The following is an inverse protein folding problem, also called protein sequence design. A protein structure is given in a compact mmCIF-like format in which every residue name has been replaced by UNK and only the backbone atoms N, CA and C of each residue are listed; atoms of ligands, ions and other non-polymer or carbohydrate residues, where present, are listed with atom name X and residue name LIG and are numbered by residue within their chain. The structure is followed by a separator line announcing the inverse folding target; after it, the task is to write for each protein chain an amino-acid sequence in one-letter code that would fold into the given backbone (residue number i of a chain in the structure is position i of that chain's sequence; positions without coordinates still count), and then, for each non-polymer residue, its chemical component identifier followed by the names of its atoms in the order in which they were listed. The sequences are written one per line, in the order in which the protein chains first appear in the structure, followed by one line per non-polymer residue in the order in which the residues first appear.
data_IF_810295668143
#
_entry.id   IF_810295668143
#
_cell.length_a   1.000
_cell.length_b   1.000
_cell.length_c   1.000
_cell.angle_alpha   90.00
_cell.angle_beta   90.00
_cell.angle_gamma   90.00
#
_symmetry.space_group_name_H-M   'P 1'
#
loop_
_entity.id
_entity.type
_entity.pdbx_description
1 polymer ?
2 polymer ?
3 non-polymer ?
4 water ?
#
# COMPACT_ATOMS: atom_id res chain seq x y z
N UNK A 2 -11.45 17.28 -12.74
CA UNK A 2 -12.60 18.17 -12.82
C UNK A 2 -13.88 17.37 -13.05
N UNK A 3 -13.85 16.35 -13.93
CA UNK A 3 -15.03 15.50 -14.11
C UNK A 3 -15.00 14.43 -13.02
N UNK A 4 -16.08 14.38 -12.23
CA UNK A 4 -16.19 13.50 -11.09
C UNK A 4 -17.06 12.31 -11.43
N UNK A 5 -16.89 11.19 -10.71
CA UNK A 5 -17.85 10.09 -10.85
C UNK A 5 -19.20 10.51 -10.29
N UNK A 6 -20.23 9.84 -10.74
CA UNK A 6 -21.59 10.14 -10.31
C UNK A 6 -21.86 9.37 -9.01
N UNK A 7 -22.24 10.10 -7.95
CA UNK A 7 -22.46 9.50 -6.64
C UNK A 7 -23.94 9.21 -6.35
N UNK A 8 -24.86 9.60 -7.23
CA UNK A 8 -26.29 9.41 -6.98
C UNK A 8 -26.73 8.02 -7.43
N UNK A 9 -27.65 7.43 -6.66
CA UNK A 9 -28.08 6.06 -6.89
C UNK A 9 -29.60 5.99 -6.77
N UNK A 10 -30.22 4.98 -7.36
CA UNK A 10 -31.66 4.79 -7.17
C UNK A 10 -31.98 4.60 -5.69
N UNK A 11 -33.27 4.75 -5.37
CA UNK A 11 -33.71 4.50 -4.01
C UNK A 11 -33.37 3.05 -3.61
N UNK A 12 -32.88 2.88 -2.39
CA UNK A 12 -32.46 1.56 -1.94
C UNK A 12 -31.04 1.19 -2.30
N UNK A 13 -30.32 2.05 -3.03
CA UNK A 13 -28.97 1.74 -3.44
C UNK A 13 -28.04 2.84 -2.95
N UNK A 14 -26.76 2.49 -2.74
CA UNK A 14 -25.75 3.43 -2.27
C UNK A 14 -24.53 3.34 -3.16
N UNK A 15 -23.87 4.50 -3.37
CA UNK A 15 -22.65 4.53 -4.17
C UNK A 15 -21.58 3.69 -3.48
N UNK A 16 -20.92 2.84 -4.25
CA UNK A 16 -19.90 1.96 -3.69
C UNK A 16 -18.48 2.31 -4.12
N UNK A 17 -18.23 2.47 -5.42
CA UNK A 17 -16.88 2.73 -5.90
C UNK A 17 -16.95 3.22 -7.33
N UNK A 18 -15.79 3.63 -7.86
CA UNK A 18 -15.74 3.99 -9.27
C UNK A 18 -14.39 3.59 -9.82
N UNK A 19 -14.34 3.33 -11.12
CA UNK A 19 -13.16 2.84 -11.81
C UNK A 19 -13.05 3.57 -13.13
N UNK A 20 -11.85 3.57 -13.69
CA UNK A 20 -11.68 4.02 -15.08
C UNK A 20 -12.11 2.88 -16.00
N UNK A 21 -13.28 3.02 -16.61
CA UNK A 21 -13.72 2.05 -17.59
C UNK A 21 -12.90 2.19 -18.87
N UNK A 22 -12.73 3.42 -19.33
CA UNK A 22 -11.81 3.74 -20.41
C UNK A 22 -10.96 4.93 -19.97
N UNK A 23 -9.92 5.20 -20.78
CA UNK A 23 -9.12 6.40 -20.56
C UNK A 23 -9.97 7.65 -20.47
N UNK A 24 -11.14 7.66 -21.14
CA UNK A 24 -12.03 8.81 -21.19
C UNK A 24 -13.44 8.51 -20.64
N UNK A 25 -13.60 7.48 -19.81
CA UNK A 25 -14.92 7.14 -19.27
C UNK A 25 -14.78 6.62 -17.84
N UNK A 26 -15.40 7.35 -16.89
CA UNK A 26 -15.52 6.86 -15.51
C UNK A 26 -16.72 5.93 -15.44
N UNK A 27 -16.63 4.90 -14.60
CA UNK A 27 -17.77 4.04 -14.35
C UNK A 27 -17.98 3.98 -12.86
N UNK A 28 -19.18 4.34 -12.40
CA UNK A 28 -19.56 4.31 -11.00
C UNK A 28 -20.50 3.13 -10.75
N UNK A 29 -20.43 2.58 -9.53
CA UNK A 29 -21.20 1.40 -9.15
C UNK A 29 -22.01 1.72 -7.91
N UNK A 30 -23.32 1.54 -8.00
CA UNK A 30 -24.22 1.50 -6.85
C UNK A 30 -24.40 0.05 -6.39
N UNK A 31 -24.76 -0.11 -5.11
CA UNK A 31 -25.03 -1.43 -4.56
C UNK A 31 -26.34 -1.36 -3.80
N UNK A 32 -27.12 -2.44 -3.89
CA UNK A 32 -28.34 -2.60 -3.14
C UNK A 32 -28.08 -3.49 -1.93
N UNK A 33 -29.03 -3.48 -1.00
CA UNK A 33 -29.01 -4.39 0.14
C UNK A 33 -30.36 -5.08 0.25
N UNK A 34 -30.45 -6.38 -0.08
CA UNK A 34 -29.36 -7.27 -0.53
C UNK A 34 -28.88 -6.93 -1.93
N UNK A 35 -27.68 -7.37 -2.29
CA UNK A 35 -27.16 -7.21 -3.65
C UNK A 35 -28.15 -7.74 -4.67
N UNK A 36 -28.26 -7.05 -5.81
CA UNK A 36 -29.13 -7.53 -6.87
C UNK A 36 -28.56 -7.09 -8.22
N UNK A 37 -29.12 -7.65 -9.29
CA UNK A 37 -28.69 -7.30 -10.64
C UNK A 37 -29.32 -6.00 -11.14
N UNK A 38 -30.12 -5.35 -10.30
CA UNK A 38 -30.76 -4.08 -10.62
C UNK A 38 -29.85 -2.90 -10.28
N UNK A 39 -28.67 -3.17 -9.73
CA UNK A 39 -27.77 -2.12 -9.27
C UNK A 39 -27.36 -1.16 -10.41
N UNK A 40 -27.51 0.14 -10.15
CA UNK A 40 -27.21 1.14 -11.17
C UNK A 40 -25.71 1.28 -11.40
N UNK A 41 -25.30 1.16 -12.66
CA UNK A 41 -23.91 1.36 -13.09
C UNK A 41 -23.93 2.53 -14.06
N UNK A 42 -23.14 3.57 -13.79
CA UNK A 42 -23.25 4.81 -14.54
C UNK A 42 -21.91 5.14 -15.17
N UNK A 43 -21.90 5.34 -16.48
CA UNK A 43 -20.70 5.72 -17.22
C UNK A 43 -20.71 7.23 -17.44
N UNK A 44 -19.61 7.89 -17.09
CA UNK A 44 -19.48 9.33 -17.20
C UNK A 44 -18.32 9.65 -18.12
N UNK A 45 -18.54 10.27 -19.28
CA UNK A 45 -17.43 10.61 -20.17
C UNK A 45 -16.61 11.75 -19.61
N UNK A 46 -15.28 11.65 -19.74
CA UNK A 46 -14.40 12.79 -19.49
C UNK A 46 -14.52 13.80 -20.64
N UNK A 47 -14.16 15.04 -20.36
CA UNK A 47 -13.95 15.96 -21.45
C UNK A 47 -12.71 15.57 -22.26
N UNK A 48 -12.67 15.92 -23.55
CA UNK A 48 -11.57 15.42 -24.40
C UNK A 48 -10.18 15.86 -23.96
N UNK A 49 -10.05 16.86 -23.09
CA UNK A 49 -8.71 17.25 -22.62
C UNK A 49 -8.33 16.60 -21.30
N UNK A 50 -9.21 15.77 -20.75
CA UNK A 50 -9.00 15.09 -19.49
C UNK A 50 -8.64 13.61 -19.72
N UNK A 51 -8.05 13.01 -18.70
CA UNK A 51 -7.77 11.59 -18.68
C UNK A 51 -8.31 11.04 -17.36
N UNK A 52 -8.82 9.81 -17.40
CA UNK A 52 -9.31 9.17 -16.20
C UNK A 52 -8.16 8.61 -15.37
N UNK A 53 -8.14 8.92 -14.08
CA UNK A 53 -7.12 8.39 -13.18
C UNK A 53 -7.82 7.68 -12.02
N UNK A 54 -7.13 6.70 -11.44
CA UNK A 54 -7.77 5.81 -10.47
C UNK A 54 -6.87 5.53 -9.28
N UNK A 55 -7.45 5.46 -8.09
CA UNK A 55 -6.66 5.08 -6.92
C UNK A 55 -7.61 4.53 -5.89
N UNK A 56 -7.05 3.98 -4.82
CA UNK A 56 -7.87 3.43 -3.76
C UNK A 56 -7.93 4.43 -2.62
N UNK A 57 -9.13 4.67 -2.10
CA UNK A 57 -9.36 5.60 -1.02
C UNK A 57 -8.95 4.97 0.31
N UNK A 58 -8.85 5.82 1.35
CA UNK A 58 -8.53 5.39 2.70
C UNK A 58 -9.31 4.16 3.15
N UNK A 59 -10.51 3.92 2.60
CA UNK A 59 -11.34 2.78 2.95
C UNK A 59 -11.15 1.59 2.01
N UNK A 60 -10.12 1.63 1.16
CA UNK A 60 -9.88 0.56 0.21
C UNK A 60 -10.75 0.58 -1.03
N UNK A 61 -11.74 1.47 -1.13
CA UNK A 61 -12.58 1.45 -2.31
C UNK A 61 -11.93 2.21 -3.46
N UNK A 62 -12.16 1.72 -4.67
CA UNK A 62 -11.60 2.38 -5.85
C UNK A 62 -12.30 3.72 -6.07
N UNK A 63 -11.53 4.71 -6.51
CA UNK A 63 -12.09 6.04 -6.82
C UNK A 63 -11.47 6.52 -8.12
N UNK A 64 -12.32 6.86 -9.09
CA UNK A 64 -11.86 7.31 -10.40
C UNK A 64 -12.49 8.66 -10.76
N UNK A 65 -11.70 9.49 -11.45
CA UNK A 65 -12.13 10.81 -11.89
C UNK A 65 -11.23 11.26 -13.03
N UNK A 66 -11.66 12.26 -13.77
CA UNK A 66 -10.88 12.78 -14.88
C UNK A 66 -10.17 14.06 -14.47
N UNK A 67 -8.89 14.13 -14.83
CA UNK A 67 -8.05 15.31 -14.55
C UNK A 67 -7.56 15.82 -15.90
N UNK A 68 -7.48 17.14 -16.12
CA UNK A 68 -6.87 17.63 -17.37
C UNK A 68 -5.45 17.10 -17.54
N UNK A 69 -5.15 16.63 -18.75
CA UNK A 69 -3.83 16.06 -18.99
C UNK A 69 -2.74 17.09 -18.72
N UNK A 70 -3.00 18.38 -18.98
CA UNK A 70 -1.99 19.39 -18.70
C UNK A 70 -1.64 19.47 -17.22
N UNK A 71 -2.51 18.96 -16.34
CA UNK A 71 -2.26 19.02 -14.91
C UNK A 71 -1.54 17.79 -14.36
N UNK A 72 -1.14 16.84 -15.22
CA UNK A 72 -0.39 15.68 -14.76
C UNK A 72 0.69 15.39 -15.80
N UNK A 73 1.37 14.25 -15.63
CA UNK A 73 2.48 13.86 -16.47
C UNK A 73 2.00 12.72 -17.36
N UNK A 74 2.03 12.93 -18.66
CA UNK A 74 1.74 11.88 -19.62
C UNK A 74 3.07 11.39 -20.17
N UNK A 75 3.28 10.07 -20.18
CA UNK A 75 4.51 9.50 -20.71
C UNK A 75 4.25 8.13 -21.32
N UNK A 76 5.23 7.67 -22.11
CA UNK A 76 5.17 6.37 -22.78
C UNK A 76 6.05 5.38 -22.02
N UNK A 77 5.55 4.17 -21.82
CA UNK A 77 6.41 3.13 -21.30
C UNK A 77 7.37 2.67 -22.39
N UNK A 78 8.41 1.94 -21.98
CA UNK A 78 9.47 1.57 -22.92
C UNK A 78 8.89 0.84 -24.14
N UNK A 79 9.53 1.08 -25.29
CA UNK A 79 9.11 0.38 -26.50
C UNK A 79 9.17 -1.13 -26.34
N UNK A 80 10.20 -1.63 -25.65
CA UNK A 80 10.34 -3.05 -25.35
C UNK A 80 9.60 -3.30 -24.05
N UNK A 81 8.49 -4.04 -24.12
CA UNK A 81 7.72 -4.34 -22.94
C UNK A 81 8.52 -4.90 -21.78
N UNK A 82 9.66 -5.56 -22.05
CA UNK A 82 10.44 -6.18 -20.98
C UNK A 82 11.52 -5.26 -20.44
N UNK A 83 11.54 -4.00 -20.86
CA UNK A 83 12.51 -3.02 -20.35
C UNK A 83 11.79 -2.08 -19.39
N UNK A 84 12.31 -1.99 -18.16
CA UNK A 84 11.76 -1.03 -17.21
C UNK A 84 12.14 0.40 -17.61
N UNK A 85 11.15 1.29 -17.67
CA UNK A 85 11.40 2.68 -18.01
C UNK A 85 10.78 3.60 -16.98
N UNK A 86 11.34 4.80 -16.86
CA UNK A 86 10.99 5.67 -15.74
C UNK A 86 10.84 7.12 -16.18
N UNK A 87 10.20 7.92 -15.32
CA UNK A 87 10.16 9.37 -15.46
C UNK A 87 10.27 9.98 -14.07
N UNK A 88 10.72 11.24 -14.01
CA UNK A 88 10.94 11.91 -12.73
C UNK A 88 10.09 13.17 -12.65
N UNK A 89 9.58 13.45 -11.46
CA UNK A 89 8.55 14.45 -11.22
C UNK A 89 8.80 15.15 -9.89
N UNK A 90 8.89 16.49 -9.93
CA UNK A 90 8.70 17.35 -8.76
C UNK A 90 7.23 17.67 -8.59
N UNK A 91 6.83 17.98 -7.37
CA UNK A 91 5.47 18.42 -7.08
C UNK A 91 5.53 19.70 -6.24
N UNK A 92 4.85 20.75 -6.70
CA UNK A 92 4.69 22.02 -6.01
C UNK A 92 3.34 22.08 -5.31
N UNK A 93 3.25 22.67 -4.12
CA UNK A 93 4.35 23.24 -3.34
C UNK A 93 5.06 22.17 -2.54
N UNK A 94 6.15 22.52 -1.85
CA UNK A 94 6.81 21.58 -0.94
C UNK A 94 5.81 21.05 0.10
N UNK A 95 5.91 19.76 0.37
CA UNK A 95 5.01 19.15 1.34
C UNK A 95 4.84 17.68 1.04
N UNK A 96 3.99 17.05 1.83
CA UNK A 96 3.79 15.61 1.75
C UNK A 96 2.70 15.36 0.72
N UNK A 97 3.04 14.60 -0.33
CA UNK A 97 2.07 14.24 -1.37
C UNK A 97 2.34 12.82 -1.84
N UNK A 98 1.32 12.23 -2.49
CA UNK A 98 1.45 10.97 -3.21
C UNK A 98 1.55 11.25 -4.71
N UNK A 99 2.08 10.27 -5.45
CA UNK A 99 1.82 10.17 -6.87
C UNK A 99 0.92 8.97 -7.11
N UNK A 100 0.05 9.06 -8.12
CA UNK A 100 -0.61 7.88 -8.62
C UNK A 100 -0.18 7.69 -10.06
N UNK A 101 -0.34 6.48 -10.59
CA UNK A 101 -0.01 6.21 -11.98
C UNK A 101 -1.04 5.21 -12.52
N UNK A 102 -1.53 5.43 -13.73
CA UNK A 102 -2.43 4.48 -14.38
C UNK A 102 -1.89 4.27 -15.79
N UNK A 103 -2.09 3.07 -16.35
CA UNK A 103 -1.52 2.70 -17.65
C UNK A 103 -2.65 2.25 -18.55
N UNK A 104 -2.65 2.76 -19.79
CA UNK A 104 -3.66 2.47 -20.81
C UNK A 104 -3.00 1.91 -22.06
N UNK A 105 -3.75 1.06 -22.76
CA UNK A 105 -3.27 0.54 -24.03
C UNK A 105 -3.83 1.39 -25.17
N UNK A 106 -3.54 1.00 -26.42
CA UNK A 106 -3.89 1.85 -27.54
C UNK A 106 -5.41 1.96 -27.73
N UNK A 107 -6.18 1.01 -27.21
CA UNK A 107 -7.62 1.00 -27.31
C UNK A 107 -8.30 1.75 -26.16
N UNK A 108 -7.53 2.51 -25.39
CA UNK A 108 -7.97 3.27 -24.23
C UNK A 108 -8.47 2.38 -23.09
N UNK A 109 -8.07 1.12 -23.08
CA UNK A 109 -8.45 0.25 -21.96
C UNK A 109 -7.33 0.27 -20.93
N UNK A 110 -7.66 0.27 -19.63
CA UNK A 110 -6.60 0.07 -18.63
C UNK A 110 -5.90 -1.24 -18.91
N UNK A 111 -4.59 -1.27 -18.68
CA UNK A 111 -3.81 -2.47 -18.93
C UNK A 111 -2.94 -2.74 -17.71
N UNK A 112 -3.01 -3.98 -17.20
CA UNK A 112 -2.17 -4.38 -16.07
C UNK A 112 -0.71 -4.49 -16.50
N UNK A 113 0.18 -3.95 -15.68
CA UNK A 113 1.62 -4.06 -15.91
C UNK A 113 2.21 -4.87 -14.75
N UNK A 114 3.38 -5.47 -15.00
CA UNK A 114 4.01 -6.35 -14.02
C UNK A 114 4.45 -5.58 -12.77
N UNK A 115 4.95 -4.37 -12.95
CA UNK A 115 5.45 -3.65 -11.79
C UNK A 115 5.38 -2.15 -12.02
N UNK A 116 4.85 -1.43 -11.03
CA UNK A 116 4.98 0.01 -10.92
C UNK A 116 5.72 0.27 -9.61
N UNK A 117 6.84 0.99 -9.68
CA UNK A 117 7.60 1.25 -8.47
C UNK A 117 7.96 2.72 -8.39
N UNK A 118 8.05 3.20 -7.18
CA UNK A 118 8.31 4.61 -6.89
C UNK A 118 9.59 4.73 -6.08
N UNK A 119 10.44 5.72 -6.42
CA UNK A 119 11.69 5.95 -5.72
C UNK A 119 11.78 7.42 -5.34
N UNK A 120 11.97 7.69 -4.04
CA UNK A 120 12.25 9.04 -3.62
C UNK A 120 13.68 9.38 -3.96
N UNK A 121 13.90 10.63 -4.36
CA UNK A 121 15.20 11.06 -4.83
C UNK A 121 15.58 12.36 -4.14
N UNK A 122 16.86 12.56 -3.85
CA UNK A 122 17.98 11.65 -4.13
C UNK A 122 17.96 10.45 -3.19
N UNK A 123 18.66 9.38 -3.57
CA UNK A 123 18.83 8.24 -2.71
C UNK A 123 18.12 6.98 -3.14
N UNK A 124 17.26 7.05 -4.16
CA UNK A 124 16.56 5.87 -4.65
C UNK A 124 15.86 5.15 -3.51
N UNK A 125 15.11 5.92 -2.74
CA UNK A 125 14.45 5.44 -1.54
C UNK A 125 13.15 4.74 -1.93
N UNK A 126 12.95 3.51 -1.47
CA UNK A 126 11.73 2.78 -1.85
C UNK A 126 10.48 3.53 -1.37
N UNK A 127 9.64 4.00 -2.31
CA UNK A 127 8.38 4.68 -1.98
C UNK A 127 7.17 3.91 -2.51
N UNK A 128 7.31 2.60 -2.66
CA UNK A 128 6.17 1.75 -2.96
C UNK A 128 6.40 0.93 -4.19
N UNK A 129 6.01 -0.35 -4.17
CA UNK A 129 6.10 -1.23 -5.32
C UNK A 129 4.78 -1.96 -5.45
N UNK A 130 4.17 -1.92 -6.62
CA UNK A 130 2.93 -2.64 -6.88
C UNK A 130 3.03 -3.45 -8.14
N UNK A 131 2.29 -4.56 -8.20
CA UNK A 131 2.41 -5.47 -9.31
C UNK A 131 1.07 -5.95 -9.82
N UNK A 132 1.08 -6.42 -11.07
CA UNK A 132 -0.11 -6.96 -11.75
C UNK A 132 -1.32 -6.08 -11.52
N UNK A 133 -1.20 -4.86 -12.02
CA UNK A 133 -2.19 -3.84 -11.73
C UNK A 133 -2.11 -2.78 -12.83
N UNK A 134 -3.26 -2.19 -13.15
CA UNK A 134 -3.24 -1.09 -14.10
C UNK A 134 -2.95 0.25 -13.43
N UNK A 135 -2.98 0.32 -12.10
CA UNK A 135 -2.77 1.58 -11.42
C UNK A 135 -2.15 1.32 -10.06
N UNK A 136 -1.39 2.30 -9.57
CA UNK A 136 -0.72 2.11 -8.27
C UNK A 136 -0.20 3.46 -7.77
N UNK A 137 -0.31 3.68 -6.45
CA UNK A 137 0.07 4.95 -5.83
C UNK A 137 1.27 4.75 -4.91
N UNK A 138 2.09 5.81 -4.83
CA UNK A 138 3.26 5.87 -3.97
C UNK A 138 2.86 6.07 -2.52
N UNK A 139 3.82 5.80 -1.65
CA UNK A 139 3.76 6.24 -0.26
C UNK A 139 3.63 7.77 -0.20
N UNK A 140 3.27 8.27 0.98
CA UNK A 140 3.25 9.71 1.21
C UNK A 140 4.68 10.23 1.35
N UNK A 141 5.09 11.12 0.45
CA UNK A 141 6.49 11.51 0.32
C UNK A 141 6.64 13.02 0.48
N UNK A 142 7.70 13.43 1.19
CA UNK A 142 7.91 14.86 1.46
C UNK A 142 8.65 15.45 0.26
N UNK A 143 7.90 15.98 -0.70
CA UNK A 143 8.46 16.73 -1.82
C UNK A 143 8.99 18.10 -1.35
N UNK A 144 10.04 18.56 -2.02
CA UNK A 144 10.64 19.88 -1.78
C UNK A 144 11.48 20.26 -2.99
N UNK A 145 12.11 21.43 -2.93
CA UNK A 145 12.94 21.84 -4.06
C UNK A 145 14.10 20.88 -4.29
N UNK A 146 14.50 20.12 -3.26
CA UNK A 146 15.57 19.15 -3.41
C UNK A 146 15.08 17.69 -3.44
N UNK A 147 13.81 17.43 -3.13
CA UNK A 147 13.27 16.07 -3.07
C UNK A 147 12.22 15.88 -4.14
N UNK A 148 12.38 14.84 -4.97
CA UNK A 148 11.42 14.53 -6.03
C UNK A 148 11.29 13.01 -6.14
N UNK A 149 10.44 12.56 -7.06
CA UNK A 149 10.09 11.14 -7.11
C UNK A 149 10.24 10.60 -8.52
N UNK A 150 10.90 9.45 -8.64
CA UNK A 150 11.00 8.70 -9.89
C UNK A 150 9.92 7.61 -9.89
N UNK A 151 9.19 7.50 -10.99
CA UNK A 151 8.19 6.44 -11.19
C UNK A 151 8.69 5.51 -12.29
N UNK A 152 8.66 4.20 -12.05
CA UNK A 152 9.13 3.23 -13.02
C UNK A 152 8.03 2.23 -13.35
N UNK A 153 7.85 1.93 -14.64
CA UNK A 153 6.88 0.93 -15.09
C UNK A 153 7.63 -0.19 -15.80
N UNK A 154 7.37 -1.41 -15.39
CA UNK A 154 7.86 -2.61 -16.07
C UNK A 154 6.62 -3.32 -16.61
N UNK A 155 6.39 -3.21 -17.91
CA UNK A 155 5.16 -3.78 -18.49
C UNK A 155 5.16 -5.28 -18.39
N UNK A 156 6.24 -5.93 -18.86
CA UNK A 156 6.27 -7.39 -18.94
C UNK A 156 5.49 -7.98 -20.10
N UNK A 157 4.79 -7.16 -20.88
CA UNK A 157 4.13 -7.66 -22.06
C UNK A 157 4.24 -6.70 -23.23
N UNK A 158 3.16 -5.98 -23.53
CA UNK A 158 3.18 -4.95 -24.56
C UNK A 158 4.01 -3.75 -24.09
N UNK A 159 4.73 -3.13 -25.03
CA UNK A 159 5.41 -1.89 -24.77
C UNK A 159 4.68 -0.71 -25.36
N UNK A 160 5.33 0.46 -25.29
CA UNK A 160 4.77 1.71 -25.83
C UNK A 160 3.37 1.99 -25.26
N UNK A 161 3.16 1.65 -24.00
CA UNK A 161 1.89 1.93 -23.35
C UNK A 161 1.84 3.38 -22.90
N UNK A 162 0.61 3.89 -22.69
CA UNK A 162 0.36 5.28 -22.30
C UNK A 162 0.17 5.38 -20.79
N UNK A 163 1.12 6.02 -20.11
CA UNK A 163 1.08 6.15 -18.66
C UNK A 163 0.73 7.57 -18.27
N UNK A 164 0.03 7.70 -17.14
CA UNK A 164 -0.37 9.00 -16.63
C UNK A 164 -0.04 9.04 -15.14
N UNK A 165 0.74 10.03 -14.73
CA UNK A 165 1.18 10.14 -13.34
C UNK A 165 0.76 11.49 -12.79
N UNK A 166 0.01 11.48 -11.69
CA UNK A 166 -0.60 12.67 -11.13
C UNK A 166 -0.25 12.70 -9.64
N UNK A 167 -0.50 13.84 -8.99
CA UNK A 167 -0.27 13.95 -7.55
C UNK A 167 -1.59 14.04 -6.80
N UNK A 168 -1.64 13.47 -5.59
CA UNK A 168 -2.86 13.50 -4.78
C UNK A 168 -2.51 13.48 -3.30
N UNK A 169 -3.46 13.95 -2.49
CA UNK A 169 -3.41 13.92 -1.04
C UNK A 169 -4.73 13.40 -0.51
N UNK A 170 -4.73 12.91 0.73
CA UNK A 170 -6.00 12.52 1.33
C UNK A 170 -6.28 13.33 2.58
N UNK B 1 32.93 -36.19 -5.32
CA UNK B 1 32.21 -35.70 -4.14
C UNK B 1 31.65 -34.29 -4.36
N UNK B 2 30.43 -34.02 -3.91
CA UNK B 2 29.85 -32.70 -4.08
C UNK B 2 28.92 -32.35 -2.93
N UNK B 3 28.96 -31.07 -2.54
CA UNK B 3 28.11 -30.52 -1.48
C UNK B 3 26.96 -29.72 -2.08
N UNK B 4 25.79 -29.90 -1.50
CA UNK B 4 24.58 -29.22 -1.93
C UNK B 4 23.82 -28.75 -0.71
N UNK B 5 23.08 -27.64 -0.82
CA UNK B 5 22.50 -27.04 0.39
C UNK B 5 21.38 -27.89 0.98
N UNK B 6 21.16 -27.73 2.28
CA UNK B 6 20.05 -28.35 2.98
C UNK B 6 19.05 -27.24 3.26
N UNK B 7 17.96 -27.23 2.50
CA UNK B 7 17.00 -26.15 2.56
C UNK B 7 15.98 -26.39 3.67
N UNK B 8 15.31 -25.31 4.09
CA UNK B 8 14.13 -25.43 4.93
C UNK B 8 13.01 -26.25 4.24
N UNK B 9 13.00 -26.31 2.92
CA UNK B 9 12.00 -27.11 2.21
C UNK B 9 12.64 -28.33 1.56
N UNK B 10 11.93 -29.45 1.48
CA UNK B 10 12.49 -30.63 0.82
C UNK B 10 12.61 -30.44 -0.68
N UNK B 11 13.39 -31.32 -1.30
CA UNK B 11 13.49 -31.36 -2.76
C UNK B 11 12.10 -31.42 -3.39
N UNK B 12 11.96 -30.73 -4.52
CA UNK B 12 10.67 -30.60 -5.17
C UNK B 12 9.73 -29.61 -4.54
N UNK B 13 10.16 -28.93 -3.46
CA UNK B 13 9.33 -27.95 -2.78
C UNK B 13 10.12 -26.65 -2.62
N UNK B 14 9.41 -25.53 -2.60
CA UNK B 14 10.03 -24.22 -2.49
C UNK B 14 9.42 -23.45 -1.32
N UNK B 15 10.26 -22.70 -0.59
CA UNK B 15 9.74 -21.79 0.42
C UNK B 15 8.73 -20.81 -0.21
N UNK B 16 7.58 -20.65 0.44
CA UNK B 16 6.55 -19.74 -0.03
C UNK B 16 6.40 -18.51 0.85
N UNK B 17 6.23 -18.71 2.16
CA UNK B 17 5.80 -17.62 3.03
C UNK B 17 5.91 -18.09 4.48
N UNK B 18 5.83 -17.12 5.39
CA UNK B 18 5.90 -17.37 6.81
C UNK B 18 5.05 -16.34 7.54
N UNK B 19 4.48 -16.77 8.68
CA UNK B 19 3.55 -15.98 9.46
C UNK B 19 3.88 -16.17 10.94
N UNK B 20 3.38 -15.25 11.77
CA UNK B 20 3.43 -15.46 13.21
C UNK B 20 2.25 -16.36 13.59
N UNK B 21 2.54 -17.65 13.79
CA UNK B 21 1.53 -18.57 14.31
C UNK B 21 1.16 -18.21 15.74
N UNK B 22 2.17 -17.93 16.57
CA UNK B 22 1.99 -17.45 17.92
C UNK B 22 2.95 -16.28 18.13
N UNK B 23 2.73 -15.55 19.22
CA UNK B 23 3.64 -14.46 19.56
C UNK B 23 5.08 -14.96 19.69
N UNK B 24 5.27 -16.26 19.93
CA UNK B 24 6.60 -16.84 20.07
C UNK B 24 6.79 -18.01 19.12
N UNK B 25 6.08 -18.03 17.99
CA UNK B 25 6.23 -19.14 17.05
C UNK B 25 6.06 -18.64 15.61
N UNK B 26 7.12 -18.81 14.81
CA UNK B 26 7.02 -18.59 13.36
C UNK B 26 6.50 -19.88 12.73
N UNK B 27 5.55 -19.75 11.81
CA UNK B 27 5.13 -20.88 10.97
C UNK B 27 5.54 -20.58 9.54
N UNK B 28 6.20 -21.54 8.91
CA UNK B 28 6.77 -21.39 7.58
C UNK B 28 6.16 -22.44 6.64
N UNK B 29 5.92 -22.06 5.39
CA UNK B 29 5.13 -22.85 4.44
C UNK B 29 5.96 -23.16 3.21
N UNK B 30 6.05 -24.44 2.85
CA UNK B 30 6.62 -24.86 1.57
C UNK B 30 5.50 -25.20 0.59
N UNK B 31 5.77 -25.02 -0.70
CA UNK B 31 4.81 -25.40 -1.73
C UNK B 31 5.49 -26.30 -2.75
N UNK B 32 4.76 -27.30 -3.22
CA UNK B 32 5.22 -28.19 -4.28
C UNK B 32 4.56 -27.82 -5.59
N UNK B 33 5.11 -28.32 -6.68
CA UNK B 33 4.51 -28.12 -8.00
C UNK B 33 4.43 -29.48 -8.70
N UNK B 34 3.24 -30.06 -8.84
CA UNK B 34 1.92 -29.50 -8.46
C UNK B 34 1.71 -29.42 -6.95
N UNK B 35 0.70 -28.71 -6.46
CA UNK B 35 0.46 -28.65 -5.03
C UNK B 35 0.17 -30.04 -4.50
N UNK B 36 0.47 -30.26 -3.21
CA UNK B 36 0.24 -31.56 -2.61
C UNK B 36 0.10 -31.39 -1.10
N UNK B 37 -0.58 -32.36 -0.47
CA UNK B 37 -0.68 -32.33 0.98
C UNK B 37 0.60 -32.81 1.64
N UNK B 38 1.64 -33.13 0.87
CA UNK B 38 2.96 -33.44 1.39
C UNK B 38 3.77 -32.21 1.72
N UNK B 39 3.26 -31.02 1.40
CA UNK B 39 4.01 -29.79 1.56
C UNK B 39 4.42 -29.56 3.01
N UNK B 40 5.68 -29.17 3.21
CA UNK B 40 6.29 -29.08 4.53
C UNK B 40 5.83 -27.82 5.24
N UNK B 41 5.36 -27.98 6.48
CA UNK B 41 4.85 -26.88 7.29
C UNK B 41 5.71 -26.93 8.55
N UNK B 42 6.40 -25.84 8.89
CA UNK B 42 7.38 -25.91 9.96
C UNK B 42 7.14 -24.79 10.97
N UNK B 43 6.99 -25.15 12.23
CA UNK B 43 6.87 -24.18 13.30
C UNK B 43 8.22 -24.02 13.97
N UNK B 44 8.65 -22.78 14.16
CA UNK B 44 9.93 -22.48 14.77
C UNK B 44 9.72 -21.59 15.99
N UNK B 45 10.21 -21.97 17.16
CA UNK B 45 10.03 -21.10 18.35
C UNK B 45 10.92 -19.86 18.31
N UNK B 46 10.40 -18.76 18.84
CA UNK B 46 11.28 -17.65 19.14
C UNK B 46 12.03 -17.94 20.45
N UNK B 47 13.17 -17.29 20.61
CA UNK B 47 13.81 -17.34 21.91
C UNK B 47 12.95 -16.58 22.92
N UNK B 48 13.05 -16.93 24.21
CA UNK B 48 12.12 -16.36 25.19
C UNK B 48 12.16 -14.84 25.28
N UNK B 49 13.26 -14.21 24.88
CA UNK B 49 13.41 -12.77 24.93
C UNK B 49 12.90 -12.08 23.66
N UNK B 50 12.49 -12.86 22.66
CA UNK B 50 12.10 -12.37 21.35
C UNK B 50 10.58 -12.46 21.17
N UNK B 51 10.08 -11.74 20.16
CA UNK B 51 8.68 -11.84 19.79
C UNK B 51 8.59 -11.89 18.27
N UNK B 52 7.53 -12.51 17.77
CA UNK B 52 7.33 -12.66 16.34
C UNK B 52 6.66 -11.42 15.77
N UNK B 53 7.19 -10.92 14.66
CA UNK B 53 6.61 -9.77 13.97
C UNK B 53 6.46 -10.15 12.51
N UNK B 54 5.45 -9.57 11.86
CA UNK B 54 5.02 -9.99 10.52
C UNK B 54 4.78 -8.77 9.65
N UNK B 55 5.22 -8.85 8.40
CA UNK B 55 4.90 -7.85 7.40
C UNK B 55 4.83 -8.54 6.05
N UNK B 56 4.47 -7.78 5.02
CA UNK B 56 4.40 -8.31 3.67
C UNK B 56 5.60 -7.83 2.88
N UNK B 57 6.12 -8.70 2.01
CA UNK B 57 7.20 -8.30 1.13
C UNK B 57 6.64 -7.60 -0.11
N UNK B 58 7.56 -7.10 -0.94
CA UNK B 58 7.17 -6.44 -2.19
C UNK B 58 6.31 -7.34 -3.08
N UNK B 59 6.51 -8.66 -3.02
CA UNK B 59 5.69 -9.58 -3.81
C UNK B 59 4.36 -9.94 -3.13
N UNK B 60 4.05 -9.32 -2.00
CA UNK B 60 2.81 -9.58 -1.30
C UNK B 60 2.85 -10.72 -0.30
N UNK B 61 3.89 -11.54 -0.34
CA UNK B 61 3.99 -12.70 0.56
C UNK B 61 4.25 -12.23 2.00
N UNK B 62 3.66 -12.92 2.98
CA UNK B 62 3.96 -12.56 4.35
C UNK B 62 5.35 -13.07 4.74
N UNK B 63 6.01 -12.31 5.61
CA UNK B 63 7.34 -12.64 6.12
C UNK B 63 7.34 -12.38 7.62
N UNK B 64 7.70 -13.40 8.39
CA UNK B 64 7.70 -13.28 9.84
C UNK B 64 9.08 -13.57 10.37
N UNK B 65 9.42 -12.91 11.47
CA UNK B 65 10.71 -13.14 12.10
C UNK B 65 10.60 -12.86 13.59
N UNK B 66 11.48 -13.50 14.35
CA UNK B 66 11.61 -13.24 15.78
C UNK B 66 12.61 -12.11 16.01
N UNK B 67 12.21 -11.13 16.81
CA UNK B 67 13.05 -9.99 17.10
C UNK B 67 13.06 -9.75 18.62
N UNK B 68 14.20 -9.45 19.22
CA UNK B 68 14.21 -9.25 20.69
C UNK B 68 13.33 -8.08 21.11
N UNK B 69 12.51 -8.32 22.13
CA UNK B 69 11.53 -7.33 22.60
C UNK B 69 12.20 -6.00 22.93
N UNK B 70 13.44 -6.05 23.43
CA UNK B 70 14.15 -4.84 23.83
C UNK B 70 14.41 -3.92 22.66
N UNK B 71 14.41 -4.46 21.44
CA UNK B 71 14.59 -3.67 20.22
C UNK B 71 13.29 -3.05 19.71
N UNK B 72 12.18 -3.27 20.41
CA UNK B 72 10.85 -2.88 19.95
C UNK B 72 10.19 -2.01 21.01
N UNK B 73 9.04 -1.48 20.65
CA UNK B 73 8.16 -0.83 21.60
C UNK B 73 6.98 -1.75 21.82
N UNK B 74 6.83 -2.20 23.07
CA UNK B 74 5.68 -2.98 23.51
C UNK B 74 4.68 -2.05 24.18
N UNK B 75 3.42 -2.13 23.77
CA UNK B 75 2.41 -1.25 24.36
C UNK B 75 1.04 -1.91 24.33
N UNK B 76 0.15 -1.42 25.21
CA UNK B 76 -1.19 -1.96 25.38
C UNK B 76 -2.20 -1.09 24.65
N UNK B 77 -3.10 -1.73 23.90
CA UNK B 77 -4.22 -0.98 23.36
C UNK B 77 -5.15 -0.54 24.50
N UNK B 78 -6.08 0.34 24.15
CA UNK B 78 -6.94 0.97 25.15
C UNK B 78 -7.69 -0.08 25.96
N UNK B 79 -7.86 0.19 27.25
CA UNK B 79 -8.66 -0.70 28.08
C UNK B 79 -10.05 -0.87 27.49
N UNK B 80 -10.62 0.22 26.98
CA UNK B 80 -11.90 0.17 26.27
C UNK B 80 -11.63 -0.14 24.81
N UNK B 81 -12.17 -1.27 24.33
CA UNK B 81 -11.92 -1.70 22.97
C UNK B 81 -12.47 -0.75 21.92
N UNK B 82 -13.44 0.09 22.29
CA UNK B 82 -14.04 1.00 21.34
C UNK B 82 -13.42 2.38 21.41
N UNK B 83 -12.21 2.48 21.96
CA UNK B 83 -11.50 3.73 22.14
C UNK B 83 -10.15 3.63 21.45
N UNK B 84 -9.86 4.59 20.58
CA UNK B 84 -8.55 4.63 19.95
C UNK B 84 -7.46 4.91 20.99
N UNK B 85 -6.30 4.32 20.78
CA UNK B 85 -5.14 4.54 21.62
C UNK B 85 -3.87 4.55 20.80
N UNK B 86 -2.96 5.46 21.13
CA UNK B 86 -1.78 5.69 20.31
C UNK B 86 -0.51 5.62 21.14
N UNK B 87 0.59 5.29 20.47
CA UNK B 87 1.92 5.40 21.03
C UNK B 87 2.76 6.16 20.02
N UNK B 88 3.83 6.76 20.54
CA UNK B 88 4.71 7.60 19.73
C UNK B 88 6.13 7.09 19.82
N UNK B 89 6.80 7.00 18.66
CA UNK B 89 8.06 6.27 18.58
C UNK B 89 9.02 6.96 17.62
N UNK B 90 10.30 6.86 17.92
CA UNK B 90 11.37 7.25 17.02
C UNK B 90 12.20 6.02 16.70
N UNK B 91 13.15 6.15 15.76
CA UNK B 91 13.92 5.00 15.30
C UNK B 91 15.41 5.32 15.26
N UNK B 92 16.22 4.40 15.75
CA UNK B 92 17.66 4.51 15.72
C UNK B 92 18.21 3.49 14.72
N UNK B 93 19.09 3.90 13.79
CA UNK B 93 19.61 5.25 13.58
C UNK B 93 18.64 6.11 12.78
N UNK B 94 18.95 7.39 12.64
CA UNK B 94 18.16 8.24 11.76
C UNK B 94 18.29 7.76 10.32
N UNK B 95 17.23 7.95 9.55
CA UNK B 95 17.18 7.53 8.17
C UNK B 95 15.79 7.04 7.84
N UNK B 96 15.64 6.48 6.63
CA UNK B 96 14.35 5.98 6.19
C UNK B 96 14.08 4.62 6.80
N UNK B 97 12.91 4.46 7.42
CA UNK B 97 12.46 3.20 7.97
C UNK B 97 10.94 3.14 7.81
N UNK B 98 10.41 1.93 7.85
CA UNK B 98 9.00 1.71 8.11
C UNK B 98 8.85 1.31 9.56
N UNK B 99 7.66 1.53 10.10
CA UNK B 99 7.24 0.86 11.32
C UNK B 99 6.28 -0.26 10.96
N UNK B 100 6.42 -1.39 11.64
CA UNK B 100 5.44 -2.46 11.60
C UNK B 100 4.76 -2.51 12.96
N UNK B 101 3.50 -2.96 12.98
CA UNK B 101 2.78 -3.18 14.23
C UNK B 101 2.02 -4.50 14.14
N UNK B 102 2.16 -5.36 15.14
CA UNK B 102 1.38 -6.59 15.21
C UNK B 102 0.69 -6.62 16.57
N UNK B 103 -0.50 -7.22 16.63
CA UNK B 103 -1.34 -7.21 17.83
C UNK B 103 -1.63 -8.65 18.25
N UNK B 104 -1.46 -8.92 19.53
CA UNK B 104 -1.64 -10.26 20.10
C UNK B 104 -2.65 -10.21 21.22
N UNK B 105 -3.38 -11.32 21.42
CA UNK B 105 -4.26 -11.43 22.56
C UNK B 105 -3.53 -12.15 23.69
N UNK B 106 -4.26 -12.45 24.78
CA UNK B 106 -3.64 -12.98 25.99
C UNK B 106 -3.10 -14.38 25.76
N UNK B 107 -3.57 -15.05 24.71
CA UNK B 107 -3.15 -16.41 24.39
C UNK B 107 -2.02 -16.43 23.37
N UNK B 108 -1.41 -15.29 23.09
CA UNK B 108 -0.31 -15.16 22.13
C UNK B 108 -0.73 -15.47 20.71
N UNK B 109 -2.02 -15.38 20.42
CA UNK B 109 -2.57 -15.47 19.07
C UNK B 109 -2.70 -14.08 18.46
N UNK B 110 -2.37 -13.95 17.17
CA UNK B 110 -2.65 -12.69 16.48
C UNK B 110 -4.14 -12.39 16.54
N UNK B 111 -4.47 -11.13 16.79
CA UNK B 111 -5.84 -10.66 16.81
C UNK B 111 -5.99 -9.51 15.83
N UNK B 112 -7.07 -9.55 15.02
CA UNK B 112 -7.36 -8.48 14.08
C UNK B 112 -7.98 -7.29 14.82
N UNK B 113 -7.61 -6.09 14.40
CA UNK B 113 -8.18 -4.87 14.96
C UNK B 113 -8.82 -4.10 13.82
N UNK B 114 -9.83 -3.27 14.13
CA UNK B 114 -10.49 -2.47 13.09
C UNK B 114 -9.51 -1.59 12.31
N UNK B 115 -8.58 -0.92 13.00
CA UNK B 115 -7.77 0.09 12.34
C UNK B 115 -6.41 0.23 13.01
N UNK B 116 -5.36 0.19 12.20
CA UNK B 116 -4.01 0.58 12.56
C UNK B 116 -3.65 1.76 11.67
N UNK B 117 -3.28 2.89 12.27
CA UNK B 117 -3.00 4.06 11.47
C UNK B 117 -1.73 4.73 11.97
N UNK B 118 -1.00 5.32 11.03
CA UNK B 118 0.32 5.88 11.28
C UNK B 118 0.29 7.36 10.93
N UNK B 119 0.94 8.18 11.76
CA UNK B 119 1.03 9.62 11.50
C UNK B 119 2.47 10.07 11.66
N UNK B 120 3.03 10.63 10.61
CA UNK B 120 4.34 11.23 10.72
C UNK B 120 4.24 12.51 11.54
N UNK B 121 5.27 12.76 12.35
CA UNK B 121 5.23 13.92 13.22
C UNK B 121 6.51 14.73 13.05
N UNK B 122 6.43 16.05 13.26
CA UNK B 122 5.20 16.80 13.54
C UNK B 122 4.39 16.96 12.26
N UNK B 123 3.12 17.36 12.35
CA UNK B 123 2.26 17.55 11.21
C UNK B 123 1.13 16.56 11.07
N UNK B 124 1.13 15.47 11.83
CA UNK B 124 0.10 14.44 11.76
C UNK B 124 -0.12 14.01 10.31
N UNK B 125 0.99 13.77 9.62
CA UNK B 125 0.96 13.35 8.22
C UNK B 125 0.50 11.90 8.13
N UNK B 126 -0.47 11.62 7.24
CA UNK B 126 -0.96 10.26 7.07
C UNK B 126 0.15 9.39 6.47
N UNK B 127 0.58 8.38 7.20
CA UNK B 127 1.66 7.49 6.77
C UNK B 127 1.19 6.06 6.64
N UNK B 128 -0.11 5.88 6.42
CA UNK B 128 -0.66 4.56 6.20
C UNK B 128 -1.86 4.30 7.09
N UNK B 129 -2.89 3.68 6.54
CA UNK B 129 -4.04 3.21 7.33
C UNK B 129 -4.38 1.80 6.88
N UNK B 130 -4.49 0.88 7.83
CA UNK B 130 -4.86 -0.49 7.54
C UNK B 130 -6.02 -0.92 8.41
N UNK B 131 -6.79 -1.86 7.91
CA UNK B 131 -8.05 -2.23 8.55
C UNK B 131 -8.23 -3.72 8.61
N UNK B 132 -8.94 -4.16 9.65
CA UNK B 132 -9.33 -5.56 9.85
C UNK B 132 -8.14 -6.48 9.60
N UNK B 133 -7.09 -6.21 10.38
CA UNK B 133 -5.83 -6.94 10.23
C UNK B 133 -5.16 -6.99 11.59
N UNK B 134 -4.37 -8.05 11.80
CA UNK B 134 -3.56 -8.17 13.01
C UNK B 134 -2.21 -7.49 12.87
N UNK B 135 -1.77 -7.16 11.66
CA UNK B 135 -0.51 -6.46 11.50
C UNK B 135 -0.61 -5.49 10.34
N UNK B 136 0.14 -4.40 10.43
CA UNK B 136 0.14 -3.40 9.36
C UNK B 136 1.39 -2.53 9.47
N UNK B 137 1.96 -2.14 8.31
CA UNK B 137 3.20 -1.38 8.25
C UNK B 137 2.99 0.01 7.67
N UNK B 138 3.74 0.98 8.20
CA UNK B 138 3.68 2.36 7.72
C UNK B 138 4.33 2.50 6.35
N UNK B 139 4.12 3.67 5.73
CA UNK B 139 4.90 4.07 4.58
C UNK B 139 6.38 4.21 4.98
N UNK B 140 7.25 4.30 3.99
CA UNK B 140 8.66 4.57 4.27
C UNK B 140 8.77 6.02 4.73
N UNK B 141 9.49 6.27 5.81
CA UNK B 141 9.47 7.57 6.49
C UNK B 141 10.86 7.93 6.98
N UNK B 142 11.22 9.19 6.80
CA UNK B 142 12.55 9.68 7.18
C UNK B 142 12.56 10.04 8.66
N UNK B 143 13.07 9.11 9.49
CA UNK B 143 13.19 9.35 10.94
C UNK B 143 14.45 10.13 11.27
N UNK B 144 14.32 11.05 12.22
CA UNK B 144 15.43 11.91 12.61
C UNK B 144 15.29 12.29 14.09
N UNK B 145 16.20 13.12 14.58
CA UNK B 145 16.04 13.63 15.93
C UNK B 145 14.77 14.46 16.06
N UNK B 146 14.32 15.05 14.96
CA UNK B 146 13.17 15.94 14.91
C UNK B 146 11.94 15.34 14.26
N UNK B 147 12.04 14.16 13.66
CA UNK B 147 10.96 13.53 12.91
C UNK B 147 10.71 12.14 13.48
N UNK B 148 9.45 11.86 13.83
CA UNK B 148 9.05 10.60 14.47
C UNK B 148 7.64 10.23 14.03
N UNK B 149 7.11 9.13 14.59
CA UNK B 149 5.85 8.57 14.13
C UNK B 149 4.94 8.16 15.27
N UNK B 150 3.67 8.48 15.12
CA UNK B 150 2.64 8.03 16.02
C UNK B 150 1.90 6.87 15.38
N UNK B 151 1.66 5.82 16.16
CA UNK B 151 0.87 4.68 15.74
C UNK B 151 -0.39 4.65 16.59
N UNK B 152 -1.54 4.51 15.96
CA UNK B 152 -2.81 4.43 16.66
C UNK B 152 -3.52 3.11 16.33
N UNK B 153 -4.05 2.46 17.36
CA UNK B 153 -4.82 1.23 17.17
C UNK B 153 -6.23 1.46 17.67
N UNK B 154 -7.21 1.08 16.85
CA UNK B 154 -8.61 1.01 17.24
C UNK B 154 -9.02 -0.46 17.20
N UNK B 155 -9.15 -1.07 18.38
CA UNK B 155 -9.49 -2.50 18.42
C UNK B 155 -10.83 -2.75 17.77
N UNK B 156 -11.88 -2.10 18.28
CA UNK B 156 -13.24 -2.37 17.87
C UNK B 156 -13.86 -3.59 18.52
N UNK B 157 -13.11 -4.31 19.37
CA UNK B 157 -13.67 -5.41 20.13
C UNK B 157 -13.07 -5.48 21.53
N UNK B 158 -12.20 -6.46 21.73
CA UNK B 158 -11.49 -6.60 23.01
C UNK B 158 -10.48 -5.46 23.20
N UNK B 159 -10.31 -5.02 24.45
CA UNK B 159 -9.30 -4.04 24.81
C UNK B 159 -8.08 -4.69 25.47
N UNK B 160 -7.15 -3.82 25.90
CA UNK B 160 -5.92 -4.24 26.58
C UNK B 160 -5.18 -5.33 25.79
N UNK B 161 -5.14 -5.18 24.48
CA UNK B 161 -4.38 -6.10 23.65
C UNK B 161 -2.90 -5.75 23.69
N UNK B 162 -2.05 -6.72 23.39
CA UNK B 162 -0.61 -6.49 23.41
C UNK B 162 -0.16 -6.12 22.00
N UNK B 163 0.31 -4.87 21.83
CA UNK B 163 0.82 -4.41 20.55
C UNK B 163 2.34 -4.37 20.57
N UNK B 164 2.94 -4.60 19.40
CA UNK B 164 4.39 -4.53 19.24
C UNK B 164 4.67 -3.75 17.97
N UNK B 165 5.43 -2.66 18.10
CA UNK B 165 5.76 -1.80 16.97
C UNK B 165 7.26 -1.80 16.78
N UNK B 166 7.71 -2.28 15.62
CA UNK B 166 9.12 -2.41 15.31
C UNK B 166 9.43 -1.64 14.04
N UNK B 167 10.72 -1.51 13.75
CA UNK B 167 11.18 -0.78 12.58
C UNK B 167 11.84 -1.75 11.60
N UNK B 168 11.57 -1.56 10.32
CA UNK B 168 12.23 -2.36 9.29
C UNK B 168 12.53 -1.46 8.10
N UNK B 169 13.44 -1.92 7.25
CA UNK B 169 13.96 -1.16 6.12
C UNK B 169 13.66 -1.93 4.84
N UNK B 170 13.23 -1.21 3.81
CA UNK B 170 12.99 -1.86 2.54
C UNK B 170 14.08 -1.42 1.63
N UNK C 16 17.79 17.37 -11.19
CA UNK C 16 16.49 18.00 -11.33
C UNK C 16 15.55 17.02 -12.04
N UNK C 17 14.26 17.18 -11.78
CA UNK C 17 13.24 16.30 -12.32
C UNK C 17 12.87 16.68 -13.75
N UNK C 18 12.45 15.69 -14.54
CA UNK C 18 12.04 15.98 -15.90
C UNK C 18 10.74 16.78 -15.97
N UNK C 19 9.87 16.66 -14.97
CA UNK C 19 8.58 17.32 -14.98
C UNK C 19 8.28 17.89 -13.59
N UNK C 20 7.46 18.94 -13.57
CA UNK C 20 6.97 19.49 -12.33
C UNK C 20 5.45 19.53 -12.36
N UNK C 21 4.83 18.97 -11.32
CA UNK C 21 3.37 18.97 -11.20
C UNK C 21 2.95 20.14 -10.32
N UNK C 22 1.93 20.88 -10.77
CA UNK C 22 1.43 22.02 -10.02
C UNK C 22 -0.04 21.86 -9.64
N UNK C 23 -0.57 20.64 -9.70
CA UNK C 23 -1.96 20.39 -9.34
C UNK C 23 -1.98 19.14 -8.46
N UNK C 24 -2.65 19.24 -7.29
CA UNK C 24 -2.70 18.14 -6.34
C UNK C 24 -4.17 17.75 -6.14
N UNK C 25 -4.51 16.52 -6.54
CA UNK C 25 -5.89 16.06 -6.48
C UNK C 25 -6.28 15.64 -5.07
N UNK C 26 -7.48 16.02 -4.66
CA UNK C 26 -8.05 15.57 -3.39
C UNK C 26 -9.48 15.14 -3.66
N UNK C 27 -9.84 13.93 -3.24
CA UNK C 27 -11.19 13.41 -3.47
C UNK C 27 -12.19 14.17 -2.62
N UNK C 28 -13.38 14.50 -3.15
CA UNK C 28 -14.37 15.20 -2.33
C UNK C 28 -14.73 14.39 -1.11
N UNK C 29 -15.11 15.10 -0.06
CA UNK C 29 -15.58 14.47 1.16
C UNK C 29 -16.68 13.44 0.89
N UNK C 30 -17.55 13.70 -0.07
CA UNK C 30 -18.68 12.80 -0.27
C UNK C 30 -18.23 11.41 -0.72
N UNK C 31 -16.99 11.26 -1.19
CA UNK C 31 -16.43 9.97 -1.56
C UNK C 31 -15.42 9.44 -0.55
N UNK C 32 -14.69 10.33 0.12
CA UNK C 32 -13.66 9.98 1.12
C UNK C 32 -14.03 10.70 2.40
N UNK C 33 -14.95 10.14 3.21
CA UNK C 33 -15.39 10.78 4.45
C UNK C 33 -14.32 10.78 5.56
#
# INVERSE_FOLDING_TARGET
SDTLPVSTCPAGQKYDRSVCYKADKIRSFCVANPRSNREKITDTPCQPREICVQRNLSNGKSFAKCIPIVDLVEWKTSANGNKEGCTTTSVNPAGYHHLGTIVYDINKNPIEVDKISYFGEPGNVNEGIGGSTSYFSSDNFQFSKSRYMKTCIFSGGYGNLNAYTWSWES
SDTLPVSTCPAGQKYDRSVCYKADKIRSFCVANPRSNREKITDTPCQPREICVQRNLSNGKSFAKCIPIVDLVEWKTSANGNKEGCTTTSVNPAGYHHLGTIVYDINKNPIEVDKISYFGEPGNVNEGIGGSTSYFSSDNFQFSKSRYMKTCIFSGGYGNLNAYTWSWES
GPMGPLAQTESESADVAEHTINYIDIAPEEFEPPKANLSSLVENLYFQ
#
